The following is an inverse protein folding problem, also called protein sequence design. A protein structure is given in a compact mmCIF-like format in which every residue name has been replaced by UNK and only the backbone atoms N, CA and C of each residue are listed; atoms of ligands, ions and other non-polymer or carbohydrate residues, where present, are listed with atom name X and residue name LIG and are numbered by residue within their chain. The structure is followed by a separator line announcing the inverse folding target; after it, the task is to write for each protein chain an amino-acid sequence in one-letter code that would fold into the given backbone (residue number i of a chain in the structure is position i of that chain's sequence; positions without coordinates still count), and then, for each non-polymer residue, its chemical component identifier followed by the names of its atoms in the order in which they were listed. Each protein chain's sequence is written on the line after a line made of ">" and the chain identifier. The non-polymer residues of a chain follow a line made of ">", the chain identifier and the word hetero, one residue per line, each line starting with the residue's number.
data_IF_278566682122
#
_entry.id   IF_278566682122
#
_cell.length_a   1.000
_cell.length_b   1.000
_cell.length_c   1.000
_cell.angle_alpha   90.00
_cell.angle_beta   90.00
_cell.angle_gamma   90.00
#
_symmetry.space_group_name_H-M   'P 1'
#
loop_
_entity.id
_entity.type
_entity.pdbx_description
1 polymer ?
#
# COMPACT_ATOMS: atom_id res chain seq x y z
N UNK A 1 17.59 -21.70 -4.92
CA UNK A 1 16.39 -20.42 -4.71
C UNK A 1 16.55 -20.06 -6.42
N UNK A 2 15.25 -20.49 -7.28
CA UNK A 2 15.11 -20.38 -8.30
C UNK A 2 15.20 -18.88 -9.15
N UNK A 3 16.12 -18.20 -9.73
CA UNK A 3 16.42 -16.68 -10.48
C UNK A 3 15.20 -16.14 -11.09
N UNK A 4 14.43 -17.25 -11.42
CA UNK A 4 12.94 -16.90 -11.67
C UNK A 4 11.56 -16.66 -10.98
N UNK A 5 11.92 -16.83 -9.81
CA UNK A 5 11.58 -16.64 -8.51
C UNK A 5 11.55 -15.34 -8.28
N UNK A 6 13.01 -14.68 -8.34
CA UNK A 6 13.07 -13.43 -7.60
C UNK A 6 12.07 -12.45 -8.59
N UNK A 7 11.34 -12.42 -9.47
CA UNK A 7 11.45 -11.28 -10.83
C UNK A 7 9.71 -11.60 -10.43
N UNK A 8 8.75 -12.16 -9.89
CA UNK A 8 7.45 -12.07 -10.56
C UNK A 8 6.19 -12.73 -9.50
N UNK A 9 5.88 -12.31 -8.53
CA UNK A 9 4.93 -12.64 -7.57
C UNK A 9 4.56 -11.23 -6.82
N UNK A 10 5.22 -10.73 -5.94
CA UNK A 10 5.12 -9.98 -4.77
C UNK A 10 4.40 -8.32 -5.70
N UNK A 11 5.53 -7.87 -6.54
CA UNK A 11 5.86 -6.82 -7.41
C UNK A 11 4.53 -6.99 -8.48
N UNK A 12 4.26 -7.88 -9.16
CA UNK A 12 3.45 -7.71 -10.21
C UNK A 12 1.63 -7.85 -8.98
N UNK A 13 1.60 -8.54 -7.81
CA UNK A 13 0.56 -8.98 -7.16
C UNK A 13 0.34 -7.27 -6.38
N UNK A 14 1.38 -6.46 -6.03
CA UNK A 14 0.73 -4.91 -5.52
C UNK A 14 0.41 -4.21 -6.95
N UNK A 15 0.98 -4.20 -7.80
CA UNK A 15 0.55 -3.59 -9.05
C UNK A 15 -0.75 -3.58 -9.33
N UNK A 16 -1.43 -5.05 -9.52
CA UNK A 16 -2.46 -5.58 -9.85
C UNK A 16 -3.52 -4.49 -8.93
N UNK A 17 -3.36 -4.44 -7.54
CA UNK A 17 -4.21 -3.99 -6.10
C UNK A 17 -4.33 -2.26 -6.73
N UNK A 18 -3.65 -1.63 -7.05
CA UNK A 18 -3.94 -0.49 -7.46
C UNK A 18 -4.43 0.02 -9.49
N UNK A 19 -4.00 -1.21 -9.85
CA UNK A 19 -4.43 -1.27 -11.48
C UNK A 19 -6.22 -1.79 -10.91
N UNK A 20 -6.70 -2.54 -10.55
CA UNK A 20 -7.87 -2.63 -10.45
C UNK A 20 -8.86 -1.46 -9.73
N UNK A 21 -8.48 -1.08 -8.72
CA UNK A 21 -9.42 0.00 -7.89
C UNK A 21 -8.21 1.04 -6.99
N UNK A 22 -7.61 1.97 -8.12
CA UNK A 22 -6.87 3.37 -7.70
C UNK A 22 -8.06 3.81 -6.74
N UNK A 23 -8.06 4.47 -5.44
CA UNK A 23 -8.92 4.98 -4.55
C UNK A 23 -10.06 3.82 -4.16
N UNK A 24 -9.84 2.52 -3.77
CA UNK A 24 -10.84 2.08 -3.36
C UNK A 24 -10.65 1.83 -1.72
N UNK A 25 -11.89 1.73 -1.05
CA UNK A 25 -12.11 1.12 0.16
C UNK A 25 -11.21 -0.30 0.41
N UNK A 26 -10.00 0.30 1.52
CA UNK A 26 -9.45 -1.15 1.68
C UNK A 26 -9.42 -1.34 3.86
N UNK A 27 -8.98 -2.75 3.90
CA UNK A 27 -8.67 -2.85 5.43
C UNK A 27 -7.23 -3.68 5.06
N UNK A 28 -6.48 -2.83 5.47
CA UNK A 28 -5.25 -3.39 5.91
C UNK A 28 -4.44 -4.11 6.77
N UNK A 29 -3.97 -5.13 7.14
CA UNK A 29 -3.85 -6.12 8.27
C UNK A 29 -2.25 -5.77 7.82
N UNK A 30 -1.71 -5.25 9.52
CA UNK A 30 -0.47 -5.29 9.40
C UNK A 30 0.94 -6.86 10.18
N UNK A 31 2.04 -6.84 10.20
CA UNK A 31 2.93 -7.42 11.06
C UNK A 31 2.47 -7.30 12.23
N UNK A 32 2.85 -5.83 12.88
CA UNK A 32 3.35 -5.53 14.18
C UNK A 32 2.07 -4.19 13.85
N UNK A 33 1.60 -3.90 15.30
CA UNK A 33 0.97 -2.89 15.87
C UNK A 33 1.78 -1.99 15.29
N UNK A 34 1.11 -0.69 14.92
CA UNK A 34 1.71 0.48 14.44
C UNK A 34 0.68 1.74 15.02
N UNK A 35 1.17 2.48 15.77
CA UNK A 35 0.65 3.86 16.38
C UNK A 35 0.16 4.58 15.44
N UNK A 36 -1.31 4.78 15.35
CA UNK A 36 -2.02 5.79 14.19
C UNK A 36 -2.77 6.47 14.76
N UNK A 37 -2.64 7.88 15.15
CA UNK A 37 -3.41 8.52 15.81
C UNK A 37 -2.75 8.72 16.77
N UNK A 38 -2.52 7.93 17.78
CA UNK A 38 -2.25 7.74 19.39
C UNK A 38 -3.12 6.32 19.84
N UNK A 39 -3.57 5.39 18.73
CA UNK A 39 -3.88 4.65 18.41
C UNK A 39 -2.89 3.39 18.03
N UNK A 40 -3.09 2.28 18.85
CA UNK A 40 -2.14 1.26 18.13
C UNK A 40 -3.18 0.06 17.92
N UNK A 41 -2.67 0.07 16.58
CA UNK A 41 -3.76 -1.04 15.27
C UNK A 41 -2.73 -1.99 14.65
N UNK A 42 -3.58 -2.89 14.37
CA UNK A 42 -3.04 -4.24 13.76
C UNK A 42 -3.52 -4.09 12.76
N UNK A 43 -4.88 -3.35 12.58
CA UNK A 43 -5.64 -3.67 11.12
C UNK A 43 -6.06 -2.21 10.78
N UNK A 44 -5.93 -1.36 9.46
CA UNK A 44 -6.11 -0.08 9.20
C UNK A 44 -7.37 0.19 8.37
N UNK A 45 -8.25 0.65 8.48
CA UNK A 45 -9.56 1.06 7.55
C UNK A 45 -9.47 2.00 7.07
N UNK A 46 -9.10 2.28 5.48
CA UNK A 46 -8.44 3.25 4.95
C UNK A 46 -9.32 3.25 3.24
N UNK A 47 -9.38 4.92 2.57
CA UNK A 47 -9.31 4.35 1.59
C UNK A 47 -7.48 4.34 0.89
N UNK A 48 -7.06 3.37 -0.09
CA UNK A 48 -6.35 3.27 -0.58
C UNK A 48 -5.81 4.60 -2.09
N UNK A 49 -4.50 4.82 -1.61
CA UNK A 49 -4.20 5.67 -2.64
C UNK A 49 -3.22 5.21 -3.32
N UNK A 50 -2.44 5.58 -4.88
CA UNK A 50 -1.25 4.59 -5.48
C UNK A 50 -0.44 4.97 -4.54
N UNK A 51 0.11 3.55 -4.68
CA UNK A 51 1.32 2.96 -4.08
C UNK A 51 2.63 3.95 -4.74
N UNK A 52 3.69 4.29 -3.28
CA UNK A 52 4.79 4.66 -4.04
C UNK A 52 6.04 3.75 -4.31
N UNK A 53 6.56 3.84 -5.68
CA UNK A 53 7.36 2.89 -5.88
C UNK A 53 8.92 3.45 -5.90
N UNK A 54 10.04 2.48 -6.25
CA UNK A 54 11.38 3.18 -6.13
C UNK A 54 12.21 2.38 -6.81
N UNK A 55 13.24 2.37 -7.40
CA UNK A 55 14.32 1.69 -8.44
C UNK A 55 15.41 0.92 -7.46
N UNK A 56 15.75 -0.03 -7.24
CA UNK A 56 16.57 -0.51 -6.15
C UNK A 56 17.23 -1.32 -7.11
N UNK A 57 18.95 -1.26 -6.82
CA UNK A 57 19.59 -1.93 -7.57
C UNK A 57 20.02 -3.37 -6.93
N UNK A 58 20.47 -4.47 -7.46
CA UNK A 58 20.89 -5.45 -6.85
C UNK A 58 21.60 -6.27 -7.39
N UNK A 59 23.42 -6.10 -6.45
CA UNK A 59 24.32 -7.05 -6.48
C UNK A 59 23.97 -8.50 -7.00
N UNK A 60 24.05 -9.07 -7.97
CA UNK A 60 24.19 -10.64 -8.38
C UNK A 60 25.85 -11.17 -7.94
N UNK A 61 25.74 -12.50 -7.28
CA UNK A 61 26.67 -12.95 -6.51
C UNK A 61 28.35 -13.25 -7.43
N UNK A 62 27.80 -13.41 -9.04
CA UNK A 62 28.86 -13.22 -10.31
C UNK A 62 28.86 -11.71 -10.41
N UNK A 63 29.12 -10.79 -9.62
CA UNK A 63 29.70 -10.01 -9.95
C UNK A 63 28.75 -8.36 -10.76
N UNK A 64 27.39 -9.15 -11.25
CA UNK A 64 26.66 -8.24 -12.12
C UNK A 64 25.62 -7.33 -11.27
N UNK A 65 24.65 -6.60 -12.16
CA UNK A 65 23.97 -6.14 -11.01
C UNK A 65 22.46 -5.83 -12.09
N UNK A 66 21.47 -6.00 -11.17
CA UNK A 66 20.51 -5.21 -12.42
C UNK A 66 19.41 -4.03 -10.96
N UNK A 67 18.58 -3.27 -12.15
CA UNK A 67 17.95 -2.41 -11.46
C UNK A 67 15.94 -3.30 -11.41
N UNK A 68 15.26 -3.11 -10.38
CA UNK A 68 14.00 -3.69 -10.15
C UNK A 68 13.55 -2.27 -9.55
N UNK A 69 12.24 -2.80 -10.04
CA UNK A 69 11.10 -1.19 -9.48
C UNK A 69 10.20 -2.09 -8.45
N UNK A 70 10.59 -1.88 -7.24
CA UNK A 70 10.11 -2.33 -5.70
C UNK A 70 8.75 -0.84 -4.96
N UNK A 71 7.63 -1.66 -4.83
CA UNK A 71 7.22 -0.70 -4.10
C UNK A 71 7.33 -0.65 -2.88
N UNK A 72 7.75 0.84 -2.22
CA UNK A 72 8.33 1.53 -1.02
C UNK A 72 7.00 1.54 -0.11
N UNK A 73 5.84 2.29 -0.36
CA UNK A 73 4.95 2.80 0.72
C UNK A 73 3.56 2.73 0.05
N UNK A 74 2.53 2.17 0.66
CA UNK A 74 1.10 2.61 0.49
C UNK A 74 0.52 3.65 1.14
N UNK A 75 0.31 5.08 0.46
CA UNK A 75 -0.20 6.01 1.08
C UNK A 75 -1.70 5.69 1.15
N UNK A 76 -2.28 6.02 1.93
CA UNK A 76 -3.64 5.97 2.83
C UNK A 76 -3.71 7.52 3.21
N UNK A 77 -6.20 7.19 3.28
CA UNK A 77 -6.52 8.24 3.84
C UNK A 77 -7.51 7.42 5.28
N UNK A 78 -7.41 7.71 6.01
CA UNK A 78 -8.58 6.85 6.98
C UNK A 78 -9.77 7.13 6.61
N UNK A 79 -10.89 6.43 7.14
CA UNK A 79 -12.08 6.74 6.66
C UNK A 79 -12.86 7.86 7.48
N UNK A 80 -12.45 8.24 8.79
CA UNK A 80 -12.40 9.20 9.00
C UNK A 80 -11.98 10.98 8.86
N UNK A 81 -10.91 10.54 8.13
CA UNK A 81 -10.66 11.87 7.23
C UNK A 81 -11.04 12.26 5.73
N UNK A 82 -11.44 10.95 4.90
CA UNK A 82 -12.27 10.90 4.20
C UNK A 82 -12.64 12.13 3.58
N UNK A 83 -13.98 12.41 3.92
CA UNK A 83 -14.66 13.87 3.79
C UNK A 83 -13.78 15.04 3.98
N UNK A 84 -12.81 14.78 4.95
CA UNK A 84 -11.94 16.46 4.79
C UNK A 84 -10.77 16.06 3.39
N UNK A 85 -10.22 15.05 2.78
CA UNK A 85 -9.37 14.85 1.90
C UNK A 85 -10.41 14.77 0.85
N UNK A 86 -11.31 14.59 0.62
CA UNK A 86 -12.01 14.87 -1.12
C UNK A 86 -12.74 16.09 -1.31
N UNK A 87 -13.00 16.79 0.48
CA UNK A 87 -13.15 18.78 0.19
C UNK A 87 -12.57 19.13 -0.47
N UNK A 88 -12.81 19.72 -1.96
CA UNK A 88 -11.97 20.92 -2.16
C UNK A 88 -11.89 22.31 -2.25
N UNK A 89 -12.62 23.04 -1.56
CA UNK A 89 -12.54 23.93 -0.39
C UNK A 89 -11.25 23.73 0.48
N UNK A 90 -10.62 22.51 0.96
CA UNK A 90 -9.44 22.43 1.91
C UNK A 90 -8.40 22.49 1.14
N UNK A 91 -7.43 22.84 1.59
CA UNK A 91 -6.16 23.89 0.94
C UNK A 91 -5.71 22.33 0.51
N UNK A 92 -4.58 22.22 -0.98
CA UNK A 92 -3.98 20.90 -0.95
C UNK A 92 -3.14 20.34 0.33
N UNK A 93 -2.12 21.35 1.19
CA UNK A 93 -1.62 21.42 2.17
C UNK A 93 -1.78 20.53 2.83
N UNK A 94 -3.35 20.79 3.23
CA UNK A 94 -4.05 20.24 5.06
C UNK A 94 -4.69 19.19 4.17
N UNK A 95 -5.15 18.65 2.67
CA UNK A 95 -5.50 17.29 2.53
C UNK A 95 -4.55 16.73 2.42
N UNK A 96 -2.93 17.14 1.65
CA UNK A 96 -2.10 15.93 1.74
C UNK A 96 -1.24 16.02 3.18
N UNK A 97 -1.70 16.66 4.47
CA UNK A 97 -1.12 16.14 5.34
C UNK A 97 -2.28 15.18 6.28
N UNK A 98 -3.27 14.70 5.52
CA UNK A 98 -4.29 13.81 5.67
C UNK A 98 -3.57 12.23 5.13
N UNK A 99 -2.93 12.26 4.72
CA UNK A 99 -1.73 11.28 4.16
C UNK A 99 -1.22 10.33 4.58
N UNK A 100 -1.54 9.42 5.34
CA UNK A 100 -0.47 8.57 6.18
C UNK A 100 0.26 7.56 5.00
N UNK A 101 1.40 7.34 5.46
CA UNK A 101 2.26 6.21 4.33
C UNK A 101 2.84 5.02 4.97
N UNK A 102 1.83 4.25 5.10
CA UNK A 102 2.46 3.11 5.45
C UNK A 102 3.69 2.08 5.20
N UNK A 103 4.79 2.03 5.27
CA UNK A 103 5.80 1.43 4.26
C UNK A 103 5.59 -0.26 3.76
N UNK A 104 5.95 -0.66 3.01
CA UNK A 104 5.50 -2.23 2.42
C UNK A 104 5.98 -3.27 2.85
N UNK A 105 6.76 -2.93 3.46
CA UNK A 105 7.69 -4.13 4.67
C UNK A 105 6.60 -4.19 6.03
N UNK A 106 5.41 -3.62 6.29
CA UNK A 106 4.89 -3.68 7.58
C UNK A 106 3.30 -4.05 6.96
N UNK A 107 3.06 -4.45 6.25
CA UNK A 107 1.77 -4.71 5.42
C UNK A 107 2.16 -6.25 5.17
N UNK A 108 1.06 -7.37 5.90
CA UNK A 108 0.81 -8.38 5.89
C UNK A 108 -0.14 -8.50 4.94
N UNK A 109 -1.55 -7.85 4.82
CA UNK A 109 -2.35 -7.81 3.88
C UNK A 109 -2.88 -7.31 3.48
N UNK A 110 -3.54 -6.90 2.42
CA UNK A 110 -4.39 -5.27 1.99
C UNK A 110 -6.24 -6.38 1.47
N UNK A 111 -7.24 -5.92 1.85
CA UNK A 111 -8.54 -6.39 1.20
C UNK A 111 -8.87 -5.04 0.74
N UNK A 112 -9.13 -4.48 -0.67
CA UNK A 112 -9.95 -4.24 -1.24
C UNK A 112 -11.99 -4.69 -0.98
N UNK A 113 -12.46 -3.54 -0.63
CA UNK A 113 -14.15 -3.94 -0.43
C UNK A 113 -14.53 -2.56 -1.15
N UNK A 114 -15.71 -2.68 -1.66
CA UNK A 114 -16.63 -1.94 -2.56
C UNK A 114 -17.72 -1.55 -1.36
N UNK A 115 -18.28 -0.02 -1.65
CA UNK A 115 -19.30 0.65 -1.25
C UNK A 115 -20.02 -0.13 0.30
N UNK A 116 -20.39 -1.84 -0.45
CA UNK A 116 -21.52 -2.30 0.51
C UNK A 116 -20.57 -3.26 1.32
N UNK A 117 -19.48 -3.23 1.47
CA UNK A 117 -18.21 -4.33 2.06
C UNK A 117 -18.30 -5.43 1.61
N UNK A 118 -18.35 -5.54 0.13
CA UNK A 118 -18.06 -7.08 -0.46
C UNK A 118 -16.58 -6.88 -1.02
N UNK A 119 -15.78 -8.17 -1.06
CA UNK A 119 -14.18 -7.84 -0.93
C UNK A 119 -14.14 -8.27 -2.52
N UNK A 120 -13.95 -6.92 -3.50
CA UNK A 120 -13.57 -7.09 -4.69
C UNK A 120 -11.58 -7.82 -4.98
N UNK A 121 -10.73 -7.80 -4.02
CA UNK A 121 -9.33 -8.13 -4.51
C UNK A 121 -9.50 -8.26 -2.56
N UNK A 122 -8.52 -9.62 -2.46
CA UNK A 122 -7.67 -9.83 -1.14
C UNK A 122 -6.59 -10.63 -1.45
N UNK A 123 -5.21 -9.77 -0.65
CA UNK A 123 -3.87 -9.86 -1.28
C UNK A 123 -2.97 -10.08 -0.25
N UNK A 124 -2.90 -11.14 -0.12
CA UNK A 124 -1.20 -11.72 1.62
C UNK A 124 -0.46 -11.68 1.32
N UNK A 125 0.90 -11.26 1.68
CA UNK A 125 2.25 -10.86 1.46
C UNK A 125 2.29 -12.32 1.78
N UNK A 126 3.53 -13.67 1.03
CA UNK A 126 3.51 -14.43 0.93
C UNK A 126 4.70 -14.89 1.52
#
# INVERSE_FOLDING_TARGET
>A
MNENDLFNKDSMFWREVNATLPYGLAEIELYEAEMVRGESMTTINCNLLPFEDEKVEYEMENGGSFLKTEVKSWPLVLLTDLEFYSNENNSKADRDAKVLRLPHVQVKSITIKDSKGVVLCKKTKL
#
